data_IF_295077731505
#
_entry.id   IF_295077731505
#
_cell.length_a   1.000
_cell.length_b   1.000
_cell.length_c   1.000
_cell.angle_alpha   90.00
_cell.angle_beta   90.00
_cell.angle_gamma   90.00
#
_symmetry.space_group_name_H-M   'P 1'
#
loop_
_entity.id
_entity.type
_entity.pdbx_description
1 polymer ?
#
# COMPACT_ATOMS: atom_id res chain seq x y z
N UNK A 1 11.50 47.44 -0.56
CA UNK A 1 12.77 46.97 -0.18
C UNK A 1 12.42 45.15 -0.14
N UNK A 2 12.83 44.43 -1.10
CA UNK A 2 13.01 43.15 -2.10
C UNK A 2 14.03 42.58 -0.42
N UNK A 3 12.80 41.27 -0.47
CA UNK A 3 13.31 40.50 0.76
C UNK A 3 14.02 39.29 -0.43
N UNK A 4 15.37 38.29 -0.65
CA UNK A 4 15.06 37.57 -1.26
C UNK A 4 14.83 36.31 -0.85
N UNK A 5 14.39 35.70 -1.84
CA UNK A 5 14.07 33.93 -1.91
C UNK A 5 15.12 33.20 -1.38
N UNK A 6 14.63 32.66 -0.50
CA UNK A 6 15.77 31.24 0.40
C UNK A 6 15.40 30.43 -0.60
N UNK A 7 16.41 29.99 -1.40
CA UNK A 7 16.33 28.62 -2.20
C UNK A 7 16.73 27.40 -1.24
N UNK A 8 15.75 26.57 -1.50
CA UNK A 8 15.57 25.38 -0.62
C UNK A 8 16.53 24.84 -1.10
N UNK A 9 18.01 24.16 0.03
CA UNK A 9 18.71 23.11 -0.14
C UNK A 9 17.88 22.08 -0.74
N UNK A 10 18.41 21.07 -1.73
CA UNK A 10 18.34 19.60 -1.91
C UNK A 10 19.13 18.96 -0.94
N UNK A 11 17.80 17.87 -0.62
CA UNK A 11 18.14 16.79 0.46
C UNK A 11 19.15 16.25 0.36
N UNK A 12 20.62 15.99 1.42
CA UNK A 12 21.80 15.91 1.10
C UNK A 12 21.80 14.29 0.84
N UNK A 13 22.04 13.95 -0.67
CA UNK A 13 22.34 12.11 -0.86
C UNK A 13 23.24 11.87 0.31
N UNK A 14 22.34 10.70 0.89
CA UNK A 14 23.32 9.78 1.82
C UNK A 14 24.86 8.91 1.31
N UNK A 15 25.87 9.27 1.92
CA UNK A 15 27.17 8.70 1.37
C UNK A 15 27.09 6.97 0.76
N UNK A 16 26.01 6.37 1.31
CA UNK A 16 26.06 4.88 0.56
C UNK A 16 25.62 4.88 -1.11
N UNK A 17 24.27 6.70 -1.28
CA UNK A 17 24.04 6.56 -2.15
C UNK A 17 25.26 7.03 -3.27
N UNK A 18 25.98 7.91 -3.19
CA UNK A 18 27.44 8.64 -3.39
C UNK A 18 27.94 7.44 -4.18
N UNK A 19 28.26 6.11 -2.84
CA UNK A 19 28.99 5.52 -3.60
C UNK A 19 28.80 3.94 -4.01
N UNK A 20 27.70 4.31 -4.14
CA UNK A 20 26.51 3.01 -5.29
C UNK A 20 26.87 3.79 -6.69
N UNK A 21 26.66 5.37 -6.83
CA UNK A 21 26.47 5.98 -8.14
C UNK A 21 28.13 5.85 -8.75
N UNK A 22 29.02 5.98 -7.89
CA UNK A 22 30.40 6.08 -8.50
C UNK A 22 30.87 4.74 -8.92
N UNK A 23 30.47 3.44 -8.30
CA UNK A 23 30.29 1.83 -8.25
C UNK A 23 29.61 1.90 -10.04
N UNK A 24 28.45 2.45 -10.43
CA UNK A 24 27.91 2.45 -11.38
C UNK A 24 28.63 3.02 -12.75
N UNK A 25 29.43 4.66 -12.26
CA UNK A 25 29.64 5.07 -13.78
C UNK A 25 31.01 4.41 -13.88
N UNK A 26 31.65 3.93 -13.22
CA UNK A 26 32.98 2.98 -13.31
C UNK A 26 32.81 2.07 -14.12
N UNK A 27 31.71 0.94 -13.71
CA UNK A 27 31.22 -0.45 -14.92
C UNK A 27 30.52 0.27 -16.55
N UNK A 28 29.68 1.45 -16.22
CA UNK A 28 29.34 1.98 -17.43
C UNK A 28 30.82 2.36 -18.04
N UNK A 29 31.79 2.84 -17.64
CA UNK A 29 33.34 3.33 -18.20
C UNK A 29 34.09 2.02 -18.58
N UNK A 30 33.44 0.88 -18.41
CA UNK A 30 34.30 -0.19 -18.89
C UNK A 30 35.42 -0.71 -17.59
N UNK A 31 35.50 0.43 -16.55
CA UNK A 31 36.18 -0.08 -15.22
C UNK A 31 35.95 -0.89 -14.44
N UNK A 32 36.40 -1.89 -13.67
CA UNK A 32 36.49 -3.38 -13.01
C UNK A 32 36.54 -2.66 -11.47
N UNK A 33 35.27 -2.07 -11.15
CA UNK A 33 34.80 -1.51 -9.90
C UNK A 33 35.75 -2.30 -9.04
N UNK A 34 35.63 -2.08 -7.77
CA UNK A 34 36.53 -2.30 -5.98
C UNK A 34 35.42 -3.16 -5.49
N UNK A 35 36.41 -4.89 -6.54
CA UNK A 35 35.46 -5.94 -6.27
C UNK A 35 34.78 -6.16 -4.97
N UNK A 36 35.74 -5.95 -3.77
CA UNK A 36 35.21 -6.39 -2.67
C UNK A 36 34.18 -6.02 -1.93
N UNK A 37 33.93 -4.59 -2.15
CA UNK A 37 32.50 -3.67 -1.85
C UNK A 37 31.61 -4.28 -2.85
N UNK A 38 31.60 -4.56 -3.81
CA UNK A 38 30.78 -5.49 -4.90
C UNK A 38 30.42 -6.93 -3.77
N UNK A 39 31.10 -7.78 -4.42
CA UNK A 39 31.19 -8.97 -3.43
C UNK A 39 30.43 -8.56 -1.72
N UNK A 40 30.68 -7.95 -1.03
CA UNK A 40 29.94 -7.74 0.15
C UNK A 40 28.51 -7.27 0.08
N UNK A 41 28.24 -6.54 -0.72
CA UNK A 41 26.47 -6.08 -0.67
C UNK A 41 26.08 -6.91 -1.96
N UNK A 42 26.72 -7.64 -2.57
CA UNK A 42 25.85 -8.61 -3.22
C UNK A 42 25.50 -10.24 -2.10
N UNK A 43 27.06 -9.99 -1.44
CA UNK A 43 26.37 -11.22 -0.30
C UNK A 43 25.50 -11.06 0.92
N UNK A 44 25.48 -9.89 1.04
CA UNK A 44 24.73 -9.30 2.12
C UNK A 44 23.17 -9.19 1.26
N UNK A 45 23.27 -9.09 -0.20
CA UNK A 45 21.30 -9.17 -0.87
C UNK A 45 21.50 -10.12 -0.41
N UNK A 46 22.16 -11.51 -0.89
CA UNK A 46 21.46 -12.76 -0.74
C UNK A 46 21.28 -13.35 0.37
N UNK A 47 22.16 -13.13 1.17
CA UNK A 47 21.70 -13.21 2.87
C UNK A 47 20.20 -12.60 3.47
N UNK A 48 20.06 -11.63 3.05
CA UNK A 48 18.92 -10.92 3.26
C UNK A 48 17.37 -11.89 1.96
N UNK A 49 18.03 -12.04 0.50
CA UNK A 49 16.95 -13.01 -0.07
C UNK A 49 17.05 -14.04 0.27
N UNK A 50 17.60 -14.78 1.19
CA UNK A 50 17.77 -16.56 1.81
C UNK A 50 16.34 -15.94 3.21
N UNK A 51 16.62 -14.79 3.66
CA UNK A 51 15.54 -14.71 5.03
C UNK A 51 14.59 -14.71 4.43
N UNK A 52 14.66 -13.93 3.38
CA UNK A 52 12.65 -13.16 2.72
C UNK A 52 11.97 -13.89 1.95
N UNK A 53 12.66 -15.43 1.80
CA UNK A 53 12.07 -16.03 0.42
C UNK A 53 12.14 -15.85 -1.50
N UNK A 54 12.49 -14.36 -1.57
CA UNK A 54 11.37 -13.16 -2.23
C UNK A 54 13.41 -12.96 -3.03
N UNK A 55 13.09 -13.14 -4.22
CA UNK A 55 14.30 -12.58 -5.28
C UNK A 55 14.36 -10.78 -4.70
N UNK A 56 15.48 -10.86 -4.23
CA UNK A 56 15.67 -9.40 -4.32
C UNK A 56 15.58 -8.12 -5.09
N UNK A 57 15.96 -8.71 -6.15
CA UNK A 57 16.19 -7.91 -7.26
C UNK A 57 14.18 -7.58 -7.87
N UNK A 58 13.44 -8.45 -7.36
CA UNK A 58 11.86 -8.57 -7.62
C UNK A 58 11.66 -7.03 -6.49
N UNK A 59 12.51 -7.65 -5.38
CA UNK A 59 11.79 -6.61 -4.30
C UNK A 59 12.32 -4.96 -4.49
N UNK A 60 13.40 -5.27 -5.14
CA UNK A 60 14.48 -3.75 -5.59
C UNK A 60 13.70 -2.74 -6.79
N UNK A 61 12.79 -3.89 -7.86
CA UNK A 61 12.55 -3.56 -8.62
C UNK A 61 11.20 -3.20 -8.39
N UNK A 62 9.83 -4.00 -7.66
CA UNK A 62 8.60 -3.58 -7.07
C UNK A 62 8.74 -2.22 -6.05
N UNK A 63 9.92 -2.10 -5.95
CA UNK A 63 10.36 -0.76 -4.77
C UNK A 63 10.77 0.39 -6.07
N UNK A 64 11.17 0.25 -6.62
CA UNK A 64 11.82 1.35 -7.77
C UNK A 64 10.26 1.40 -9.13
N UNK A 65 9.79 0.60 -9.00
CA UNK A 65 8.58 0.95 -9.94
C UNK A 65 6.98 1.65 -8.84
N UNK A 66 7.63 1.49 -7.71
CA UNK A 66 6.98 2.59 -6.56
C UNK A 66 7.21 3.82 -6.32
N UNK A 67 9.10 4.26 -6.26
CA UNK A 67 9.22 5.17 -6.61
C UNK A 67 9.40 5.90 -7.94
N UNK A 68 8.80 4.79 -9.25
CA UNK A 68 9.39 5.53 -10.08
C UNK A 68 8.67 6.79 -10.30
N UNK A 69 8.83 8.03 -10.59
CA UNK A 69 7.63 8.98 -11.07
C UNK A 69 6.69 8.60 -11.89
N UNK A 70 5.31 8.33 -11.28
CA UNK A 70 4.07 7.18 -12.26
C UNK A 70 4.23 8.41 -13.43
N UNK A 71 3.84 7.87 -14.69
CA UNK A 71 3.61 8.68 -15.91
C UNK A 71 2.60 9.16 -15.56
N UNK A 72 2.58 10.72 -15.67
CA UNK A 72 0.99 10.84 -15.14
C UNK A 72 0.38 10.85 -16.21
N UNK A 73 -0.82 9.78 -14.97
CA UNK A 73 -1.82 9.44 -16.43
C UNK A 73 -2.14 10.97 -16.78
N UNK A 74 -3.28 11.31 -17.99
CA UNK A 74 -3.79 12.40 -18.19
C UNK A 74 -5.25 13.23 -17.43
N UNK A 75 -4.46 13.04 -15.71
CA UNK A 75 -5.51 14.10 -15.02
C UNK A 75 -4.95 15.28 -14.61
N UNK A 76 -3.90 15.62 -15.72
CA UNK A 76 -3.73 16.94 -15.95
C UNK A 76 -4.59 17.87 -17.27
N UNK A 77 -5.70 17.71 -16.64
CA UNK A 77 -6.74 19.20 -17.10
C UNK A 77 -6.25 20.14 -16.30
N UNK A 78 -5.21 21.05 -16.73
CA UNK A 78 -5.07 22.23 -16.19
C UNK A 78 -6.82 23.13 -15.42
N UNK A 79 -6.52 23.09 -14.21
CA UNK A 79 -7.37 23.34 -13.85
C UNK A 79 -7.87 24.86 -14.58
N UNK A 80 -9.17 25.22 -15.10
CA UNK A 80 -8.88 26.81 -15.35
C UNK A 80 -9.38 27.42 -14.66
N UNK A 81 -9.20 28.43 -15.07
CA UNK A 81 -9.49 29.98 -13.70
C UNK A 81 -10.51 29.85 -13.08
N UNK A 82 -11.44 29.27 -13.85
CA UNK A 82 -13.34 29.16 -13.19
C UNK A 82 -13.45 28.13 -12.19
N UNK A 83 -12.10 26.78 -12.76
CA UNK A 83 -12.60 25.54 -11.44
C UNK A 83 -11.65 26.54 -10.31
N UNK A 84 -10.53 27.02 -10.33
CA UNK A 84 -9.86 27.52 -9.36
C UNK A 84 -10.54 28.52 -7.95
N UNK A 85 -11.30 29.13 -9.07
CA UNK A 85 -11.45 30.31 -8.33
C UNK A 85 -13.08 29.58 -7.61
N UNK A 86 -13.60 28.63 -8.38
CA UNK A 86 -15.08 27.66 -7.17
C UNK A 86 -14.14 26.92 -6.41
N UNK A 87 -12.77 26.68 -6.46
CA UNK A 87 -12.41 25.81 -5.39
C UNK A 87 -11.86 26.54 -4.02
N UNK A 88 -11.40 27.25 -4.46
CA UNK A 88 -11.37 28.58 -3.52
C UNK A 88 -12.40 29.17 -3.06
N UNK A 89 -13.13 29.09 -3.64
CA UNK A 89 -15.08 30.00 -2.75
C UNK A 89 -15.65 28.56 -1.64
N UNK A 90 -15.00 27.74 -2.50
CA UNK A 90 -15.62 26.24 -1.59
C UNK A 90 -14.54 26.08 -0.49
N UNK A 91 -13.81 27.04 -0.04
CA UNK A 91 -12.44 26.89 0.89
C UNK A 91 -11.47 24.95 0.71
N UNK A 92 -11.67 24.00 -0.84
CA UNK A 92 -11.14 23.32 -0.90
C UNK A 92 -10.11 23.70 -1.34
N UNK A 93 -9.09 24.89 -1.88
CA UNK A 93 -7.99 25.07 -2.56
C UNK A 93 -6.68 25.05 -1.48
N UNK A 94 -5.66 24.30 -1.52
CA UNK A 94 -4.30 24.66 -0.61
C UNK A 94 -3.30 25.52 -1.00
N UNK A 95 -3.70 27.04 -0.59
CA UNK A 95 -2.44 27.40 -1.29
C UNK A 95 -1.07 27.10 -1.17
N UNK A 96 -0.79 26.46 0.33
CA UNK A 96 0.58 25.86 0.16
C UNK A 96 0.09 23.95 0.46
N UNK A 97 0.99 23.13 -0.33
CA UNK A 97 1.10 21.74 -0.70
C UNK A 97 1.69 21.31 0.41
N UNK A 98 1.01 20.11 0.96
CA UNK A 98 1.43 19.95 2.49
C UNK A 98 2.89 19.27 1.79
N UNK A 99 3.63 19.24 3.32
CA UNK A 99 5.07 18.18 2.94
C UNK A 99 5.15 16.62 2.04
N UNK A 100 6.14 16.56 1.38
CA UNK A 100 5.75 15.25 0.74
C UNK A 100 5.28 13.86 1.36
N UNK A 101 5.57 13.77 2.56
CA UNK A 101 5.70 12.56 3.37
C UNK A 101 4.05 12.99 4.35
N UNK A 102 3.17 13.92 3.99
CA UNK A 102 1.71 14.25 4.21
C UNK A 102 0.87 14.42 3.07
N UNK A 103 1.32 14.32 1.65
CA UNK A 103 0.13 14.26 0.80
C UNK A 103 0.07 12.82 0.47
N UNK A 104 -1.41 13.32 0.30
CA UNK A 104 -2.38 11.97 0.21
C UNK A 104 -1.67 10.79 -0.82
N UNK A 105 -1.12 11.25 -1.54
CA UNK A 105 -0.27 10.43 -2.75
C UNK A 105 1.19 9.23 -1.81
N UNK A 106 1.80 10.17 -1.56
CA UNK A 106 2.75 9.56 -0.55
C UNK A 106 2.20 8.66 0.61
N UNK A 107 0.94 8.92 1.44
CA UNK A 107 0.77 8.04 2.28
C UNK A 107 0.17 7.03 1.97
N UNK A 108 -0.62 6.73 1.01
CA UNK A 108 -1.53 5.81 -0.06
C UNK A 108 -0.12 5.04 -0.36
N UNK A 109 1.27 5.50 -1.04
CA UNK A 109 2.39 4.70 -1.08
C UNK A 109 2.81 3.92 -0.23
N UNK A 110 3.04 4.50 0.97
CA UNK A 110 2.85 3.98 2.53
C UNK A 110 2.50 3.09 2.89
N UNK A 111 1.18 3.02 3.25
CA UNK A 111 0.06 2.21 3.56
C UNK A 111 0.30 1.07 2.30
N UNK A 112 0.29 0.87 1.55
CA UNK A 112 0.20 -0.01 0.72
C UNK A 112 1.32 -0.99 0.76
N UNK A 113 2.67 -0.18 1.20
CA UNK A 113 3.98 -1.15 1.36
C UNK A 113 3.69 -1.89 2.84
N UNK A 114 3.09 -0.97 3.53
CA UNK A 114 2.83 -1.69 4.97
C UNK A 114 1.96 -2.87 4.84
N UNK A 115 0.81 -2.83 3.60
CA UNK A 115 -0.50 -4.22 3.80
C UNK A 115 0.45 -4.79 2.96
N UNK A 116 1.58 -4.58 1.89
CA UNK A 116 2.40 -5.63 1.37
C UNK A 116 3.10 -6.50 2.17
N UNK A 117 3.44 -5.51 3.17
CA UNK A 117 4.98 -6.05 3.76
C UNK A 117 4.29 -7.16 4.73
N UNK A 118 3.08 -7.41 4.95
CA UNK A 118 2.63 -8.39 5.72
C UNK A 118 1.60 -9.11 5.66
N UNK A 119 1.63 -9.29 3.88
CA UNK A 119 0.82 -9.71 3.20
C UNK A 119 1.28 -11.39 3.03
N UNK A 120 0.28 -12.10 3.27
CA UNK A 120 0.82 -13.73 2.97
C UNK A 120 0.62 -14.06 1.36
N UNK A 121 1.81 -14.92 0.98
CA UNK A 121 1.47 -15.85 -0.27
C UNK A 121 0.18 -16.58 -0.06
N UNK A 122 -0.02 -16.78 -1.38
CA UNK A 122 -1.09 -18.08 -1.19
C UNK A 122 -0.79 -19.16 -0.49
N UNK A 123 0.35 -19.67 -0.18
CA UNK A 123 0.76 -20.93 0.74
C UNK A 123 0.94 -20.76 1.67
N UNK A 124 0.99 -19.60 2.59
CA UNK A 124 0.98 -19.67 3.62
C UNK A 124 -0.61 -19.39 4.28
N UNK A 125 -1.22 -18.51 3.12
CA UNK A 125 -2.93 -18.55 3.49
C UNK A 125 -3.39 -19.94 3.64
N UNK A 126 -2.85 -20.36 2.96
CA UNK A 126 -3.39 -22.14 2.49
C UNK A 126 -3.17 -22.45 3.86
N UNK A 127 -1.81 -22.89 4.45
CA UNK A 127 -1.06 -23.40 5.44
C UNK A 127 -2.21 -22.72 6.83
N UNK A 128 -2.38 -21.44 7.20
CA UNK A 128 -2.96 -20.55 7.69
C UNK A 128 -4.78 -20.44 8.15
N UNK A 129 -5.37 -21.32 6.66
CA UNK A 129 -6.60 -21.72 6.74
C UNK A 129 -6.79 -23.31 6.94
N UNK A 130 -5.79 -24.01 7.21
CA UNK A 130 -5.93 -25.05 6.43
C UNK A 130 -6.49 -25.79 5.30
N UNK A 131 -6.42 -25.33 4.21
CA UNK A 131 -7.37 -25.73 3.26
C UNK A 131 -6.12 -25.74 2.02
N UNK A 132 -6.72 -25.91 0.81
CA UNK A 132 -5.59 -26.38 -0.50
C UNK A 132 -4.94 -24.84 -1.13
N UNK A 133 -3.82 -24.80 -1.39
CA UNK A 133 -3.43 -23.22 -2.18
C UNK A 133 -4.30 -23.33 -3.50
N UNK A 134 -5.17 -24.28 -4.10
CA UNK A 134 -6.42 -24.01 -5.04
C UNK A 134 -7.78 -23.49 -4.63
N UNK A 135 -7.89 -23.86 -3.27
CA UNK A 135 -9.18 -23.34 -2.55
C UNK A 135 -8.65 -22.04 -2.23
N UNK A 136 -7.97 -21.33 -2.03
CA UNK A 136 -7.21 -19.87 -1.80
C UNK A 136 -7.73 -19.36 -3.39
N UNK A 137 -6.89 -19.60 -4.02
CA UNK A 137 -7.23 -19.16 -5.62
C UNK A 137 -8.67 -18.84 -5.97
N UNK A 138 -9.53 -20.04 -5.83
CA UNK A 138 -11.05 -20.19 -5.88
C UNK A 138 -11.66 -19.34 -5.13
N UNK A 139 -11.21 -18.93 -3.81
CA UNK A 139 -11.63 -17.82 -2.94
C UNK A 139 -11.74 -16.52 -3.08
N UNK A 140 -10.29 -16.37 -3.65
CA UNK A 140 -10.15 -15.10 -4.49
C UNK A 140 -10.55 -14.77 -5.35
N UNK A 141 -11.01 -15.45 -6.35
CA UNK A 141 -11.69 -15.23 -7.42
C UNK A 141 -13.09 -15.59 -7.18
N UNK A 142 -13.80 -15.72 -6.48
CA UNK A 142 -15.27 -15.71 -5.98
C UNK A 142 -15.22 -14.78 -4.91
N UNK A 143 -14.60 -13.83 -4.99
CA UNK A 143 -13.74 -12.22 -3.97
C UNK A 143 -14.33 -12.96 -2.23
N UNK A 144 -14.35 -14.18 -1.79
CA UNK A 144 -14.37 -14.26 -0.87
C UNK A 144 -13.38 -13.94 -0.28
N UNK A 145 -11.78 -14.38 -0.51
CA UNK A 145 -10.77 -13.41 -0.02
C UNK A 145 -10.10 -12.57 -0.95
N UNK A 146 -9.58 -11.30 -0.14
CA UNK A 146 -8.77 -10.02 -0.89
C UNK A 146 -7.35 -10.47 -1.43
N UNK A 147 -6.95 -10.14 -2.60
CA UNK A 147 -5.65 -10.51 -2.78
C UNK A 147 -5.08 -8.86 -3.33
N UNK A 148 -4.11 -8.80 -3.64
CA UNK A 148 -3.53 -8.11 -4.34
C UNK A 148 -2.25 -8.09 -4.89
N UNK A 149 -2.61 -8.04 -6.40
CA UNK A 149 -1.56 -8.83 -7.51
C UNK A 149 -0.90 -7.97 -7.54
N UNK A 150 1.28 -8.33 -6.92
CA UNK A 150 2.19 -8.15 -7.02
C UNK A 150 2.79 -8.96 -7.93
N UNK A 151 3.51 -7.74 -9.13
CA UNK A 151 3.78 -8.60 -10.57
C UNK A 151 2.85 -9.70 -10.94
N UNK A 152 3.84 -10.97 -10.84
CA UNK A 152 2.89 -12.51 -11.37
C UNK A 152 1.96 -13.04 -10.45
N UNK A 153 2.27 -12.78 -8.90
CA UNK A 153 1.78 -13.16 -8.10
C UNK A 153 0.67 -12.62 -7.06
N UNK A 154 -0.22 -13.33 -6.34
CA UNK A 154 -1.30 -12.87 -5.18
C UNK A 154 -0.27 -12.61 -4.14
N UNK A 155 -0.79 -11.44 -3.56
CA UNK A 155 -0.26 -11.09 -2.17
C UNK A 155 -1.81 -11.19 -1.52
N UNK A 156 -2.01 -12.13 -0.03
CA UNK A 156 -3.64 -11.74 0.66
C UNK A 156 -2.89 -11.04 1.62
N UNK A 157 -3.64 -9.57 2.40
CA UNK A 157 -3.59 -8.70 3.10
C UNK A 157 -3.77 -9.70 4.43
N UNK A 158 -3.00 -9.52 5.63
CA UNK A 158 -2.98 -10.23 6.67
C UNK A 158 -4.36 -9.76 7.56
N UNK A 159 -4.82 -8.18 7.18
CA UNK A 159 -5.92 -7.89 8.02
C UNK A 159 -7.33 -9.15 8.01
N UNK A 160 -7.03 -9.61 6.77
CA UNK A 160 -8.20 -10.66 6.80
C UNK A 160 -8.01 -12.03 7.65
N UNK A 161 -7.11 -11.90 7.89
CA UNK A 161 -6.73 -13.59 8.67
C UNK A 161 -6.75 -13.40 10.51
N UNK A 162 -7.18 -14.36 11.35
CA UNK A 162 -7.05 -14.64 12.72
C UNK A 162 -5.18 -15.64 12.56
N UNK A 163 -5.27 -16.02 13.69
CA UNK A 163 -4.17 -16.70 14.03
C UNK A 163 -4.34 -18.12 13.77
N UNK A 164 -5.73 -18.89 13.36
CA UNK A 164 -5.78 -19.92 13.20
C UNK A 164 -7.18 -20.21 11.93
N UNK A 165 -7.60 -19.10 11.36
CA UNK A 165 -8.19 -19.08 10.29
C UNK A 165 -8.43 -17.46 9.44
N UNK A 166 -9.97 -17.50 9.19
CA UNK A 166 -9.96 -16.18 8.18
C UNK A 166 -10.50 -15.77 9.50
N UNK A 167 -10.79 -13.96 9.58
CA UNK A 167 -11.82 -13.16 10.30
C UNK A 167 -13.09 -13.80 10.31
N UNK A 168 -13.49 -13.26 11.30
CA UNK A 168 -14.84 -14.43 11.92
C UNK A 168 -15.81 -12.92 10.88
N UNK A 169 -17.05 -13.80 10.02
CA UNK A 169 -17.69 -13.52 9.52
C UNK A 169 -16.95 -12.86 7.77
N UNK A 170 -16.05 -12.77 7.54
CA UNK A 170 -15.10 -12.79 6.51
C UNK A 170 -15.63 -13.02 4.86
N UNK A 171 -15.99 -14.30 5.02
CA UNK A 171 -16.84 -14.53 3.42
C UNK A 171 -18.13 -13.54 3.41
N UNK A 172 -18.50 -13.31 4.53
CA UNK A 172 -19.90 -12.17 3.78
C UNK A 172 -19.63 -10.58 3.50
N UNK A 173 -18.31 -10.25 4.50
CA UNK A 173 -17.69 -9.19 4.79
C UNK A 173 -17.26 -8.93 3.37
N UNK A 174 -16.36 -9.86 2.96
CA UNK A 174 -15.42 -9.89 1.71
C UNK A 174 -16.58 -9.20 0.40
N UNK A 175 -17.17 -9.91 -0.33
CA UNK A 175 -17.76 -9.30 -1.37
C UNK A 175 -18.98 -8.29 -1.26
N UNK A 176 -19.11 -7.34 0.03
CA UNK A 176 -19.62 -6.35 0.29
C UNK A 176 -18.72 -4.83 -0.39
N UNK A 177 -17.66 -5.30 -0.46
CA UNK A 177 -16.86 -4.30 -0.97
C UNK A 177 -17.19 -3.89 -2.39
N UNK A 178 -17.16 -2.81 -3.03
CA UNK A 178 -17.28 -3.53 -4.59
C UNK A 178 -16.18 -3.32 -5.22
N UNK A 179 -16.38 -3.76 -6.53
CA UNK A 179 -15.04 -4.31 -7.47
C UNK A 179 -14.47 -3.31 -7.76
N UNK A 180 -14.82 -2.06 -7.44
CA UNK A 180 -13.93 -1.04 -7.50
C UNK A 180 -12.79 -0.21 -6.46
N UNK A 181 -13.06 -1.12 -5.49
CA UNK A 181 -12.17 -0.59 -4.12
C UNK A 181 -11.11 -0.87 -4.21
N UNK A 182 -10.37 0.20 -4.11
CA UNK A 182 -8.60 -0.29 -3.87
C UNK A 182 -8.40 -1.28 -2.96
N UNK A 183 -7.38 -1.99 -2.65
CA UNK A 183 -7.05 -2.83 -1.39
C UNK A 183 -6.69 -2.04 0.03
N UNK A 184 -6.23 -1.08 -0.49
CA UNK A 184 -5.47 -0.25 0.54
C UNK A 184 -6.76 0.59 1.30
N UNK A 185 -7.77 0.79 0.45
CA UNK A 185 -8.81 1.40 0.87
C UNK A 185 -9.75 0.53 1.79
N UNK A 186 -9.58 -0.89 1.30
CA UNK A 186 -10.78 -1.52 2.34
C UNK A 186 -9.46 -2.18 3.35
N UNK A 187 -8.72 -2.11 3.29
CA UNK A 187 -7.54 -2.32 4.81
C UNK A 187 -7.75 -1.63 5.39
N UNK A 188 -7.90 0.36 4.91
CA UNK A 188 -7.77 1.10 5.87
C UNK A 188 -9.55 1.15 6.79
N UNK A 189 -10.30 0.76 5.89
CA UNK A 189 -11.72 0.90 6.57
C UNK A 189 -11.94 -0.48 7.61
N UNK A 190 -11.33 -1.19 7.24
CA UNK A 190 -11.05 -2.96 8.15
C UNK A 190 -10.43 -2.26 9.70
N UNK A 191 -9.46 -1.22 9.51
CA UNK A 191 -8.70 -1.28 10.51
C UNK A 191 -8.53 0.59 11.43
N UNK A 192 -9.23 0.87 10.76
CA UNK A 192 -9.97 2.55 11.29
C UNK A 192 -10.99 2.32 12.48
N UNK A 193 -10.99 2.86 13.43
CA UNK A 193 -12.43 2.43 14.60
C UNK A 193 -13.45 3.48 13.96
N UNK A 194 -14.67 2.82 13.71
CA UNK A 194 -16.13 3.36 13.96
C UNK A 194 -16.77 3.84 14.30
N UNK A 195 -17.29 4.87 14.29
CA UNK A 195 -18.68 5.44 15.10
C UNK A 195 -19.70 4.36 15.53
N UNK A 196 -20.23 3.53 15.33
CA UNK A 196 -21.44 2.77 14.64
C UNK A 196 -21.06 1.30 15.44
N UNK A 197 -19.60 1.20 15.39
CA UNK A 197 -18.98 -0.11 16.25
C UNK A 197 -18.07 0.09 17.58
N UNK A 198 -19.61 0.58 18.54
CA UNK A 198 -18.89 0.30 19.86
C UNK A 198 -18.75 -1.08 20.69
N UNK A 199 -18.49 -1.33 21.82
CA UNK A 199 -18.74 -2.83 22.69
C UNK A 199 -18.48 -2.08 23.86
N UNK A 200 -18.95 -1.65 24.97
CA UNK A 200 -18.30 -1.35 26.31
C UNK A 200 -18.33 0.03 26.17
N UNK A 201 -18.88 0.98 24.82
CA UNK A 201 -17.92 2.15 25.02
C UNK A 201 -16.83 2.45 24.74
N UNK A 202 -16.24 1.72 24.22
CA UNK A 202 -14.94 1.62 23.31
C UNK A 202 -15.36 1.48 21.74
N UNK A 203 -14.53 2.60 20.81
CA UNK A 203 -14.99 2.22 19.92
C UNK A 203 -14.07 1.18 19.45
N UNK A 204 -14.33 0.18 18.14
CA UNK A 204 -13.73 -0.58 17.11
C UNK A 204 -13.72 -0.66 16.27
N UNK A 205 -12.75 -0.85 15.37
CA UNK A 205 -12.54 -0.72 13.78
C UNK A 205 -13.54 -2.35 13.22
N UNK A 206 -13.77 -2.09 12.09
CA UNK A 206 -14.46 -3.31 11.40
C UNK A 206 -14.10 -4.68 12.19
N UNK A 207 -12.89 -4.88 12.09
CA UNK A 207 -11.52 -6.13 11.95
C UNK A 207 -11.73 -6.25 13.80
N UNK A 208 -11.81 -5.24 14.52
CA UNK A 208 -11.76 -5.37 15.55
C UNK A 208 -13.48 -6.54 16.63
N UNK A 209 -14.14 -5.30 16.10
CA UNK A 209 -15.94 -5.94 15.89
C UNK A 209 -16.02 -7.24 15.73
N UNK A 210 -15.05 -7.72 14.35
CA UNK A 210 -15.44 -9.44 13.98
C UNK A 210 -14.51 -10.33 14.26
N UNK A 211 -13.26 -9.83 15.36
CA UNK A 211 -12.80 -10.60 16.14
C UNK A 211 -13.32 -10.48 17.52
N UNK A 212 -14.67 -9.54 18.01
CA UNK A 212 -15.14 -9.85 19.20
C UNK A 212 -16.15 -10.54 18.83
N UNK A 213 -16.59 -11.01 18.02
CA UNK A 213 -17.77 -11.81 17.58
C UNK A 213 -18.97 -11.21 17.52
N UNK A 214 -18.36 -9.84 16.86
CA UNK A 214 -20.04 -8.86 16.67
C UNK A 214 -20.88 -9.15 15.30
N UNK A 215 -21.82 -9.07 15.14
CA UNK A 215 -22.50 -9.39 13.75
C UNK A 215 -21.54 -8.75 12.75
N UNK A 216 -21.50 -9.81 11.23
CA UNK A 216 -20.81 -9.36 10.29
C UNK A 216 -21.86 -8.27 9.39
N UNK A 217 -23.38 -8.68 9.52
CA UNK A 217 -24.09 -7.98 8.56
C UNK A 217 -24.39 -6.43 9.01
N UNK A 218 -23.89 -6.13 10.15
CA UNK A 218 -23.61 -4.67 10.31
C UNK A 218 -22.64 -3.93 9.76
N UNK A 219 -21.31 -4.75 9.72
CA UNK A 219 -20.31 -4.15 8.99
C UNK A 219 -20.68 -3.94 7.94
N UNK A 220 -21.40 -4.82 6.97
CA UNK A 220 -22.08 -4.78 5.33
C UNK A 220 -22.53 -3.77 5.13
N UNK A 221 -23.72 -3.09 6.11
CA UNK A 221 -24.63 -2.03 6.33
C UNK A 221 -23.73 -1.26 6.15
N UNK A 222 -22.76 -0.75 7.05
CA UNK A 222 -21.46 0.02 6.80
C UNK A 222 -21.12 0.02 5.52
N UNK A 223 -20.49 -0.89 5.01
CA UNK A 223 -19.77 -1.19 3.74
C UNK A 223 -20.42 -0.22 2.81
N UNK A 224 -22.06 -0.89 2.66
CA UNK A 224 -22.82 -0.63 1.29
C UNK A 224 -23.23 1.05 1.19
N UNK A 225 -23.19 1.65 2.90
CA UNK A 225 -23.48 3.06 2.74
C UNK A 225 -22.25 3.91 2.71
N UNK A 226 -21.22 3.23 3.07
CA UNK A 226 -19.83 4.08 3.15
C UNK A 226 -18.85 4.01 1.50
N UNK A 227 -19.49 3.14 0.68
CA UNK A 227 -18.77 2.59 -0.28
C UNK A 227 -19.77 3.19 -1.45
N UNK A 228 -20.79 3.86 -1.66
CA UNK A 228 -21.84 4.09 -2.36
C UNK A 228 -21.11 4.80 -3.93
N UNK A 229 -21.19 4.34 -4.64
CA UNK A 229 -20.43 4.42 -6.22
C UNK A 229 -22.04 5.02 -6.30
N UNK A 230 -21.84 7.11 -6.49
CA UNK A 230 -22.90 7.22 -7.41
C UNK A 230 -22.52 7.36 -8.80
N UNK A 231 -23.57 6.31 -8.82
CA UNK A 231 -23.76 5.70 -11.05
C UNK A 231 -24.76 7.12 -11.31
N UNK A 232 -23.67 8.29 -11.99
CA UNK A 232 -24.11 8.91 -12.91
C UNK A 232 -23.77 8.96 -13.90
#
# INVERSE_FOLDING_TARGET
MSNPARARRPAAVSQGMKDLDEILLAVNRGERPHLDELTTIVTSLHQIENSTRVPMVDLLRALAESVSPVPSSPSSQTITADQESALRAAGSFVDEMPPAAQRASTTTIQRTSDLLATALTTDEAAARLGVTAGRVRQRVSNRTLLAVKVSTAHRLPAFQFTDDGDLPGWDRVAPAFPTTAHPTAVAWFMQTPHPDLTVGGELLSPRGWLRSGGDAEHVVDIITTAFVVHAS
#
